data_IF_011484509002
#
_entry.id   IF_011484509002
#
_cell.length_a   1.000
_cell.length_b   1.000
_cell.length_c   1.000
_cell.angle_alpha   90.00
_cell.angle_beta   90.00
_cell.angle_gamma   90.00
#
_symmetry.space_group_name_H-M   'P 1'
#
loop_
_entity.id
_entity.type
_entity.pdbx_description
1 polymer ?
#
# COMPACT_ATOMS: atom_id res chain seq x y z
N UNK A 1 -7.69 1.46 -18.19
CA UNK A 1 -8.38 2.90 -18.22
C UNK A 1 -8.39 2.87 -16.65
N UNK A 2 -7.62 3.93 -15.74
CA UNK A 2 -7.21 4.40 -14.19
C UNK A 2 -8.41 5.34 -13.58
N UNK A 3 -8.74 4.46 -12.88
CA UNK A 3 -10.27 4.96 -12.13
C UNK A 3 -9.49 5.83 -11.09
N UNK A 4 -9.61 7.39 -11.37
CA UNK A 4 -9.46 7.90 -10.46
C UNK A 4 -9.90 7.99 -9.38
N UNK A 5 -9.64 7.27 -8.11
CA UNK A 5 -10.19 7.24 -6.80
C UNK A 5 -9.65 8.24 -5.97
N UNK A 6 -10.91 9.29 -5.35
CA UNK A 6 -10.54 10.33 -4.63
C UNK A 6 -10.49 9.86 -3.26
N UNK A 7 -9.44 9.02 -2.94
CA UNK A 7 -9.16 8.40 -1.91
C UNK A 7 -8.63 9.75 -0.31
N UNK A 8 -9.19 9.89 0.18
CA UNK A 8 -8.93 11.43 1.39
C UNK A 8 -7.29 10.52 2.01
N UNK A 9 -6.06 11.82 2.06
CA UNK A 9 -5.15 10.68 2.53
C UNK A 9 -4.97 10.75 4.11
N UNK A 10 -4.77 9.50 4.45
CA UNK A 10 -4.54 9.30 5.82
C UNK A 10 -3.63 10.58 6.44
N UNK A 11 -4.23 11.42 7.17
CA UNK A 11 -3.75 12.12 7.72
C UNK A 11 -4.12 11.74 9.16
N UNK A 12 -3.17 11.49 10.33
CA UNK A 12 -3.09 10.90 11.76
C UNK A 12 -4.71 11.18 12.37
N UNK A 13 -5.52 12.10 11.69
CA UNK A 13 -6.72 12.29 12.56
C UNK A 13 -8.23 11.73 11.44
N UNK A 14 -7.67 11.12 10.90
CA UNK A 14 -8.84 10.04 9.91
C UNK A 14 -8.52 8.81 10.68
N UNK A 15 -9.70 7.94 10.49
CA UNK A 15 -9.79 6.67 11.15
C UNK A 15 -9.23 5.94 10.40
N UNK A 16 -7.99 5.17 10.71
CA UNK A 16 -6.92 4.44 9.87
C UNK A 16 -7.64 3.20 9.50
N UNK A 17 -8.59 2.93 9.92
CA UNK A 17 -9.48 1.94 9.87
C UNK A 17 -10.61 2.01 8.64
N UNK A 18 -10.97 3.04 8.25
CA UNK A 18 -11.51 3.38 7.22
C UNK A 18 -10.70 3.67 5.98
N UNK A 19 -9.57 3.99 6.36
CA UNK A 19 -8.72 4.26 5.03
C UNK A 19 -7.98 3.20 4.76
N UNK A 20 -7.80 2.66 5.63
CA UNK A 20 -7.30 1.27 5.28
C UNK A 20 -8.53 -0.05 4.00
N UNK A 21 -9.68 0.08 4.58
CA UNK A 21 -10.62 -0.55 3.75
C UNK A 21 -10.36 0.47 2.24
N UNK A 22 -10.50 1.75 2.36
CA UNK A 22 -10.35 2.46 1.00
C UNK A 22 -9.18 2.09 0.21
N UNK A 23 -8.55 1.99 0.53
CA UNK A 23 -7.21 1.98 -0.08
C UNK A 23 -6.69 0.29 -0.41
N UNK A 24 -7.22 -0.88 0.28
CA UNK A 24 -7.62 -2.32 -0.38
C UNK A 24 -7.99 -2.21 -1.33
N UNK A 25 -9.49 -1.79 -1.27
CA UNK A 25 -10.39 -1.31 -2.36
C UNK A 25 -9.81 -1.09 -3.60
N UNK A 26 -9.01 0.52 -3.51
CA UNK A 26 -8.05 0.75 -4.64
C UNK A 26 -7.64 -0.19 -5.25
N UNK A 27 -6.07 -0.46 -4.44
CA UNK A 27 -5.46 -1.52 -4.71
C UNK A 27 -6.12 -2.82 -5.71
N UNK A 28 -7.12 -3.44 -4.86
CA UNK A 28 -7.69 -3.97 -5.51
C UNK A 28 -8.12 -3.96 -7.03
N UNK A 29 -8.77 -2.84 -6.87
CA UNK A 29 -9.73 -2.17 -8.41
C UNK A 29 -8.45 -2.42 -9.83
N UNK A 30 -7.08 -2.08 -9.40
CA UNK A 30 -5.98 -2.02 -9.64
C UNK A 30 -4.77 -2.49 -10.09
N UNK A 31 -5.65 -4.07 -9.23
CA UNK A 31 -4.99 -5.54 -9.58
C UNK A 31 -3.37 -5.55 -8.64
N UNK A 32 -3.42 -4.50 -7.74
CA UNK A 32 -2.16 -4.50 -6.98
C UNK A 32 -2.23 -4.62 -5.73
N UNK A 33 -3.71 -5.79 -5.18
CA UNK A 33 -3.41 -6.20 -3.94
C UNK A 33 -2.70 -7.20 -3.46
N UNK A 34 -2.15 -7.75 -4.18
CA UNK A 34 -1.49 -9.11 -4.11
C UNK A 34 0.25 -8.65 -3.39
N UNK A 35 0.58 -7.09 -3.56
CA UNK A 35 1.90 -6.85 -3.45
C UNK A 35 1.81 -6.57 -1.88
N UNK A 36 0.71 -6.89 -0.92
CA UNK A 36 0.34 -6.24 0.52
C UNK A 36 0.99 -7.93 1.49
N UNK A 37 0.97 -8.97 0.19
CA UNK A 37 1.30 -10.26 0.91
C UNK A 37 2.54 -10.20 0.91
N UNK A 38 3.36 -9.44 0.18
CA UNK A 38 5.05 -9.60 0.29
C UNK A 38 5.56 -10.43 -0.92
N UNK A 39 6.48 -10.36 -1.18
CA UNK A 39 7.62 -11.08 -2.40
C UNK A 39 7.85 -12.31 -1.44
N UNK A 40 7.85 -13.07 -0.56
CA UNK A 40 7.31 -14.66 -0.24
C UNK A 40 5.87 -15.04 -0.59
N UNK A 41 4.61 -14.60 -0.67
CA UNK A 41 3.63 -15.23 -0.98
C UNK A 41 4.11 -14.01 -3.22
N UNK A 42 4.93 -14.41 -3.79
CA UNK A 42 4.58 -14.67 -5.01
C UNK A 42 4.30 -15.68 -6.17
N UNK A 43 3.25 -15.57 -7.24
CA UNK A 43 2.81 -16.76 -7.55
C UNK A 43 4.07 -16.95 -8.77
N UNK A 44 4.31 -18.00 -8.71
CA UNK A 44 5.12 -19.29 -9.59
C UNK A 44 5.07 -18.47 -10.96
N UNK A 45 4.20 -18.60 -11.11
CA UNK A 45 3.92 -17.99 -12.96
C UNK A 45 4.33 -16.50 -12.97
N UNK A 46 4.83 -15.78 -11.82
CA UNK A 46 5.04 -14.57 -12.40
C UNK A 46 6.80 -14.31 -11.73
N UNK A 47 7.58 -13.86 -12.81
CA UNK A 47 8.65 -13.40 -13.25
C UNK A 47 8.69 -12.67 -11.99
N UNK A 48 10.48 -12.19 -11.53
CA UNK A 48 10.83 -11.48 -10.55
C UNK A 48 10.77 -9.85 -11.17
N UNK A 49 11.04 -9.54 -12.23
CA UNK A 49 10.68 -7.87 -13.19
C UNK A 49 9.30 -7.89 -12.70
N UNK A 50 8.17 -8.47 -13.36
CA UNK A 50 6.46 -8.32 -13.09
C UNK A 50 5.99 -8.27 -11.69
N UNK A 51 6.64 -8.96 -10.39
CA UNK A 51 6.47 -8.76 -8.91
C UNK A 51 7.04 -7.44 -8.61
N UNK A 52 8.70 -6.93 -8.95
CA UNK A 52 9.01 -5.66 -8.71
C UNK A 52 8.32 -4.20 -9.11
N UNK A 53 7.65 -4.67 -10.67
CA UNK A 53 6.50 -3.67 -10.94
C UNK A 53 5.28 -3.36 -10.17
N UNK A 54 4.93 -4.51 -9.59
CA UNK A 54 3.42 -4.86 -9.20
C UNK A 54 3.81 -4.20 -7.78
N UNK A 55 4.60 -4.29 -7.22
CA UNK A 55 4.89 -3.97 -5.61
C UNK A 55 5.46 -2.11 -5.73
N UNK A 56 6.48 -2.16 -6.53
CA UNK A 56 6.46 -0.35 -6.92
C UNK A 56 5.49 0.30 -7.08
N UNK A 57 4.38 -0.46 -8.08
CA UNK A 57 3.00 0.05 -8.08
C UNK A 57 2.41 0.33 -7.18
N UNK A 58 2.25 -0.38 -6.10
CA UNK A 58 1.76 -0.70 -5.34
C UNK A 58 1.95 0.03 -3.84
N UNK A 59 2.92 0.44 -3.76
CA UNK A 59 4.03 0.73 -2.92
C UNK A 59 3.88 2.56 -2.94
N UNK A 60 3.84 2.79 -4.47
CA UNK A 60 3.73 4.00 -5.07
C UNK A 60 2.27 4.93 -4.61
N UNK A 61 1.30 3.93 -5.61
CA UNK A 61 0.08 3.74 -4.86
C UNK A 61 -0.54 4.01 -3.50
N UNK A 62 -0.04 3.68 -2.46
CA UNK A 62 -0.10 3.70 -0.93
C UNK A 62 0.67 5.21 -0.43
N UNK A 63 1.45 5.34 -0.79
CA UNK A 63 2.21 6.66 -0.50
C UNK A 63 1.70 8.14 -1.26
N UNK A 64 0.97 7.64 -2.02
CA UNK A 64 0.33 8.70 -2.58
C UNK A 64 -0.60 9.36 -1.65
N UNK A 65 -1.88 8.52 -1.35
CA UNK A 65 -2.78 8.38 -0.75
C UNK A 65 -1.75 8.82 1.20
N UNK A 66 -1.20 8.93 1.55
CA UNK A 66 -0.76 9.39 2.55
C UNK A 66 -0.63 10.82 2.71
N UNK A 67 -0.16 11.23 4.02
CA UNK A 67 -0.01 12.70 4.15
C UNK A 67 1.67 12.57 4.55
N UNK A 68 2.14 13.82 4.41
CA UNK A 68 3.70 14.18 4.39
C UNK A 68 4.31 14.09 5.79
N UNK A 69 3.42 14.12 7.34
CA UNK A 69 3.94 13.76 8.40
C UNK A 69 4.09 12.02 8.38
N UNK A 70 3.16 11.47 7.91
CA UNK A 70 3.06 10.17 7.92
C UNK A 70 4.11 9.08 6.46
N UNK A 71 4.08 9.81 5.34
CA UNK A 71 5.46 9.82 4.99
C UNK A 71 6.78 9.82 5.41
N UNK A 72 6.97 10.75 6.45
CA UNK A 72 8.07 10.46 6.79
C UNK A 72 8.19 9.26 8.12
N UNK A 73 7.88 9.06 8.85
CA UNK A 73 7.41 7.63 9.46
C UNK A 73 8.21 6.49 8.43
N UNK A 74 7.46 6.36 7.40
CA UNK A 74 7.68 5.23 6.47
C UNK A 74 8.55 6.02 5.18
N UNK A 75 9.83 6.76 5.05
CA UNK A 75 10.67 6.97 3.96
C UNK A 75 11.37 5.94 3.80
N UNK A 76 11.94 4.80 4.86
CA UNK A 76 12.95 3.83 4.70
C UNK A 76 12.11 2.48 3.78
N UNK A 77 10.51 2.61 4.19
CA UNK A 77 9.75 1.28 3.64
C UNK A 77 9.71 1.12 1.75
N UNK A 78 10.38 0.08 1.47
CA UNK A 78 10.90 0.04 0.18
C UNK A 78 10.04 -0.69 -0.50
N UNK A 79 9.02 -1.82 0.18
CA UNK A 79 7.92 -2.58 0.16
C UNK A 79 6.75 -2.47 0.11
N UNK A 80 5.48 -2.72 -0.75
CA UNK A 80 4.54 -2.41 -0.58
C UNK A 80 3.75 -2.79 1.06
N UNK A 81 4.37 -4.05 0.89
CA UNK A 81 4.39 -5.14 2.15
C UNK A 81 4.65 -4.56 3.60
N UNK A 82 6.08 -4.11 3.41
CA UNK A 82 6.81 -3.84 4.64
C UNK A 82 5.64 -2.50 5.05
N UNK A 83 5.81 -1.31 4.03
CA UNK A 83 4.96 -0.40 4.38
C UNK A 83 3.44 -1.04 5.64
N UNK A 84 2.52 -1.73 4.39
CA UNK A 84 1.53 -1.95 5.12
C UNK A 84 1.38 -2.52 6.32
N UNK A 85 2.77 -3.04 6.65
CA UNK A 85 2.61 -4.51 7.98
C UNK A 85 2.69 -2.96 8.99
N UNK A 86 3.79 -1.99 9.04
CA UNK A 86 4.19 -1.39 9.50
C UNK A 86 2.59 -0.28 10.40
N UNK A 87 1.86 0.11 9.51
CA UNK A 87 0.36 0.56 10.12
C UNK A 87 -0.28 -0.60 10.43
N UNK A 88 -0.06 -1.87 10.17
CA UNK A 88 -0.77 -2.87 10.92
C UNK A 88 -0.24 -3.28 12.21
N UNK A 89 0.86 -2.96 12.95
CA UNK A 89 1.78 -3.00 14.11
C UNK A 89 1.75 -1.96 14.95
N UNK A 90 1.68 -0.52 14.50
CA UNK A 90 1.93 0.60 15.16
C UNK A 90 0.14 1.20 16.29
N UNK A 91 -0.98 0.55 15.65
CA UNK A 91 -2.25 0.28 15.85
C UNK A 91 -2.68 -0.37 17.41
N UNK A 92 -1.92 -1.22 17.13
CA UNK A 92 -2.12 -2.15 18.98
C UNK A 92 -1.38 -2.38 19.88
N UNK A 93 -0.78 -0.79 19.92
CA UNK A 93 -0.03 -0.17 20.98
C UNK A 93 -0.46 0.88 21.70
#
# INVERSE_FOLDING_TARGET
>A
MSAKFDIEKYDVKISFSIWRVQMRAVLTHNGLKKALDGKAKKPISMTEEQWDELDEKALSSIQLCLSKEVLREVVNETTAAGLWLKYSYSISS
#
